data_IF_574306207166
#
_entry.id   IF_574306207166
#
_cell.length_a   1.000
_cell.length_b   1.000
_cell.length_c   1.000
_cell.angle_alpha   90.00
_cell.angle_beta   90.00
_cell.angle_gamma   90.00
#
_symmetry.space_group_name_H-M   'P 1'
#
loop_
_entity.id
_entity.type
_entity.pdbx_description
1 polymer ?
#
# COMPACT_ATOMS: atom_id res chain seq x y z
N UNK A 1 17.17 -20.62 6.44
CA UNK A 1 16.92 -19.41 6.60
C UNK A 1 17.59 -18.32 5.97
N UNK A 2 18.74 -17.84 6.22
CA UNK A 2 19.64 -16.30 5.65
C UNK A 2 19.98 -17.02 3.92
N UNK A 3 20.02 -18.25 3.71
CA UNK A 3 20.49 -18.72 2.36
C UNK A 3 19.35 -18.76 1.16
N UNK A 4 17.94 -18.46 2.00
CA UNK A 4 17.29 -18.93 1.33
C UNK A 4 16.41 -20.03 1.00
N UNK A 5 17.40 -21.23 1.20
CA UNK A 5 16.77 -22.37 1.99
C UNK A 5 16.20 -22.84 2.31
N UNK A 6 14.96 -23.87 2.42
CA UNK A 6 13.92 -24.09 2.98
C UNK A 6 14.62 -24.80 4.42
N UNK A 7 13.81 -24.10 5.26
CA UNK A 7 14.15 -24.50 6.99
C UNK A 7 12.79 -24.36 7.66
N UNK A 8 12.99 -25.45 9.05
CA UNK A 8 12.01 -24.87 10.00
C UNK A 8 12.43 -24.41 11.10
N UNK A 9 11.49 -23.10 11.39
CA UNK A 9 11.30 -22.21 12.54
C UNK A 9 11.69 -22.34 13.83
N UNK A 10 10.93 -23.70 14.21
CA UNK A 10 10.72 -24.28 15.36
C UNK A 10 12.36 -25.11 15.87
N UNK A 11 13.09 -25.53 15.01
CA UNK A 11 13.94 -26.34 15.29
C UNK A 11 15.28 -25.16 15.06
N UNK A 12 15.19 -23.70 14.95
CA UNK A 12 16.08 -22.95 14.50
C UNK A 12 16.08 -22.29 15.85
N UNK A 13 15.05 -22.50 16.95
CA UNK A 13 15.35 -21.88 18.49
C UNK A 13 16.96 -20.38 18.20
N UNK A 14 15.82 -20.01 17.12
CA UNK A 14 16.77 -18.14 17.55
C UNK A 14 15.91 -17.60 18.78
N UNK A 15 16.93 -16.87 19.47
CA UNK A 15 16.50 -16.07 20.82
C UNK A 15 15.95 -14.99 20.38
N UNK A 16 16.43 -14.24 19.13
CA UNK A 16 16.54 -12.93 19.06
C UNK A 16 14.84 -12.61 18.81
N UNK A 17 13.60 -13.07 18.39
CA UNK A 17 12.50 -12.93 18.01
C UNK A 17 12.10 -12.77 19.97
N UNK A 18 12.69 -13.97 20.61
CA UNK A 18 12.03 -13.23 22.11
C UNK A 18 12.51 -12.08 22.43
N UNK A 19 13.83 -11.68 22.06
CA UNK A 19 14.46 -10.06 22.82
C UNK A 19 13.71 -9.04 22.29
N UNK A 20 13.34 -9.10 20.85
CA UNK A 20 12.52 -8.02 20.22
C UNK A 20 11.30 -7.78 20.82
N UNK A 21 10.61 -8.95 20.82
CA UNK A 21 8.85 -8.75 21.29
C UNK A 21 8.68 -7.90 22.68
N UNK A 22 9.47 -8.04 23.46
CA UNK A 22 9.48 -7.38 24.55
C UNK A 22 10.11 -6.28 24.82
N UNK A 23 11.09 -5.63 24.15
CA UNK A 23 11.20 -4.20 23.60
C UNK A 23 10.38 -3.33 22.96
N UNK A 24 9.86 -3.99 21.91
CA UNK A 24 8.77 -3.53 20.97
C UNK A 24 7.53 -3.20 21.64
N UNK A 25 6.83 -4.30 22.33
CA UNK A 25 5.51 -4.03 23.09
C UNK A 25 5.59 -2.77 24.00
N UNK A 26 6.82 -2.51 24.56
CA UNK A 26 6.82 -1.31 25.51
C UNK A 26 6.54 -0.18 24.88
N UNK A 27 7.58 -0.07 23.57
CA UNK A 27 7.39 0.77 22.38
C UNK A 27 5.77 1.09 21.67
N UNK A 28 5.48 0.24 21.60
CA UNK A 28 4.37 0.19 21.22
C UNK A 28 2.71 0.26 22.28
N UNK A 29 3.36 0.81 23.14
CA UNK A 29 2.63 1.26 24.57
C UNK A 29 3.12 2.50 25.02
N UNK A 30 4.24 3.22 24.41
CA UNK A 30 4.52 4.48 24.98
C UNK A 30 3.70 5.48 24.17
N UNK A 31 3.39 6.82 25.16
CA UNK A 31 2.27 7.89 24.68
C UNK A 31 4.06 8.44 23.69
N UNK A 32 3.25 8.64 22.39
CA UNK A 32 4.09 9.23 21.08
C UNK A 32 4.84 10.09 21.81
N UNK A 33 5.85 10.42 21.34
CA UNK A 33 6.69 11.77 21.19
C UNK A 33 7.29 12.24 23.10
N UNK A 34 6.30 11.58 23.96
CA UNK A 34 6.99 11.82 25.52
C UNK A 34 8.20 11.16 25.52
N UNK A 35 8.36 9.51 25.45
CA UNK A 35 9.60 8.79 25.94
C UNK A 35 10.41 8.24 24.61
N UNK A 36 11.00 8.99 24.57
CA UNK A 36 12.69 8.92 23.89
C UNK A 36 13.24 7.39 24.60
N UNK A 37 13.12 6.89 25.59
CA UNK A 37 13.98 5.73 25.77
C UNK A 37 13.80 4.47 25.48
N UNK A 38 12.20 4.18 25.16
CA UNK A 38 11.65 2.48 25.01
C UNK A 38 12.48 3.40 23.20
N UNK A 39 12.21 3.84 22.87
CA UNK A 39 12.82 3.67 21.15
C UNK A 39 14.28 3.52 20.99
N UNK A 40 15.03 4.32 22.06
CA UNK A 40 16.53 3.83 21.98
C UNK A 40 16.63 2.47 22.49
N UNK A 41 16.05 1.78 23.06
CA UNK A 41 15.86 0.54 23.29
C UNK A 41 15.51 -0.42 22.55
N UNK A 42 14.42 0.17 21.65
CA UNK A 42 14.60 -0.52 20.34
C UNK A 42 15.18 -0.59 19.48
N UNK A 43 16.06 0.38 19.38
CA UNK A 43 17.05 0.91 18.50
C UNK A 43 18.35 -0.14 18.24
N UNK A 44 18.48 -0.46 19.49
CA UNK A 44 19.65 -1.26 19.79
C UNK A 44 19.46 -2.99 19.40
N UNK A 45 17.99 -3.05 19.12
CA UNK A 45 17.82 -4.47 18.29
C UNK A 45 17.89 -4.52 16.96
N UNK A 46 18.13 -3.63 16.61
CA UNK A 46 18.35 -3.28 14.92
C UNK A 46 19.65 -3.77 14.37
N UNK A 47 19.99 -3.84 13.57
CA UNK A 47 21.44 -4.14 12.38
C UNK A 47 22.22 -2.66 12.08
N UNK A 48 21.24 -1.42 12.19
CA UNK A 48 21.74 -0.65 12.00
C UNK A 48 20.19 0.72 12.20
N UNK A 49 20.31 1.66 12.73
CA UNK A 49 19.41 2.97 13.10
C UNK A 49 19.97 3.96 13.42
N UNK A 50 20.00 4.81 12.75
CA UNK A 50 20.37 6.28 12.23
C UNK A 50 19.24 6.79 13.13
N UNK A 51 20.39 8.18 13.96
CA UNK A 51 19.74 8.89 15.28
C UNK A 51 18.48 9.82 14.51
N UNK A 52 18.23 10.12 13.44
CA UNK A 52 17.39 10.75 12.49
C UNK A 52 16.39 10.11 11.87
N UNK A 53 16.00 8.91 12.48
CA UNK A 53 15.10 7.91 12.01
C UNK A 53 14.10 7.93 12.70
N UNK A 54 12.25 7.83 12.32
CA UNK A 54 11.26 8.10 12.94
C UNK A 54 10.29 7.01 13.00
N UNK A 55 10.05 5.91 13.96
CA UNK A 55 9.47 5.16 13.87
C UNK A 55 7.80 5.66 14.76
N UNK A 56 6.39 5.71 13.79
CA UNK A 56 5.38 5.95 15.00
C UNK A 56 4.63 4.59 15.37
N UNK A 57 5.02 4.56 16.50
CA UNK A 57 4.20 3.39 17.26
C UNK A 57 2.40 3.28 16.53
N UNK A 58 2.19 1.65 16.56
CA UNK A 58 2.92 0.84 16.72
C UNK A 58 3.40 -0.05 15.60
N UNK A 59 4.62 -0.62 15.59
CA UNK A 59 5.25 -1.46 14.85
C UNK A 59 5.66 -3.02 15.52
N UNK A 60 5.71 -3.80 14.25
CA UNK A 60 6.34 -4.85 14.20
C UNK A 60 7.16 -5.60 13.38
N UNK A 61 8.09 -6.27 14.33
CA UNK A 61 9.17 -6.88 13.69
C UNK A 61 9.68 -8.40 14.33
N UNK A 62 9.89 -9.52 13.29
CA UNK A 62 10.27 -10.75 13.91
C UNK A 62 11.88 -10.80 14.95
N UNK A 63 12.80 -10.50 13.98
CA UNK A 63 13.56 -10.73 14.80
C UNK A 63 14.40 -9.07 15.13
N UNK A 64 14.19 -7.99 14.14
CA UNK A 64 15.04 -6.43 14.41
C UNK A 64 16.35 -7.21 13.49
N UNK A 65 17.09 -7.49 14.05
CA UNK A 65 18.86 -7.25 14.19
C UNK A 65 19.18 -7.97 12.93
N UNK A 66 17.83 -8.32 12.17
CA UNK A 66 17.93 -8.48 10.28
C UNK A 66 17.34 -6.94 9.36
N UNK A 67 17.52 -6.05 10.19
CA UNK A 67 16.67 -4.75 9.36
C UNK A 67 17.72 -3.55 9.71
N UNK A 68 17.88 -3.06 8.41
CA UNK A 68 19.06 -1.94 8.35
C UNK A 68 18.48 -1.03 7.74
N UNK A 69 18.15 0.26 8.50
CA UNK A 69 17.48 1.70 7.79
C UNK A 69 18.64 2.30 7.17
N UNK A 70 18.82 3.02 6.26
CA UNK A 70 19.17 4.45 5.83
C UNK A 70 18.89 5.92 7.02
N UNK A 71 19.56 7.01 6.66
CA UNK A 71 19.31 8.16 7.03
C UNK A 71 17.29 8.70 6.68
N UNK A 72 17.39 9.43 8.10
CA UNK A 72 16.36 10.50 7.50
C UNK A 72 14.59 9.51 7.16
N UNK A 73 14.97 8.10 7.19
CA UNK A 73 14.12 7.35 7.28
C UNK A 73 12.53 7.20 8.29
N UNK A 74 11.60 7.84 7.70
CA UNK A 74 10.13 7.82 8.32
C UNK A 74 9.48 6.46 8.10
N UNK A 75 8.79 6.32 9.21
CA UNK A 75 7.53 5.09 9.03
C UNK A 75 6.87 5.54 9.81
N UNK A 76 5.33 5.54 9.08
CA UNK A 76 4.09 5.84 9.91
C UNK A 76 3.65 4.84 10.92
N UNK A 77 2.33 4.95 11.70
CA UNK A 77 2.21 3.66 12.15
C UNK A 77 1.25 2.59 11.59
N UNK A 78 1.94 1.76 12.19
CA UNK A 78 0.92 0.12 11.67
C UNK A 78 2.52 -1.02 10.81
N UNK A 79 3.83 0.12 10.84
CA UNK A 79 4.68 -0.54 10.15
C UNK A 79 4.90 -2.23 10.85
N UNK A 80 4.90 -2.86 9.39
CA UNK A 80 5.19 -4.69 10.23
C UNK A 80 5.97 -4.97 9.01
N UNK A 81 7.31 -5.64 9.71
CA UNK A 81 8.57 -6.22 8.95
C UNK A 81 8.94 -7.50 9.57
N UNK A 82 8.31 -8.62 8.93
CA UNK A 82 8.89 -9.83 9.19
C UNK A 82 10.35 -10.20 8.19
N UNK A 83 11.42 -10.37 9.38
CA UNK A 83 12.65 -10.06 8.78
C UNK A 83 13.15 -11.59 8.97
N UNK A 84 12.15 -12.98 8.78
CA UNK A 84 13.37 -14.28 8.20
C UNK A 84 14.51 -14.14 7.67
N UNK A 85 14.84 -13.23 6.84
CA UNK A 85 15.57 -13.11 6.45
C UNK A 85 16.52 -11.47 6.11
N UNK A 86 17.19 -10.40 5.24
CA UNK A 86 17.32 -9.45 5.80
C UNK A 86 16.71 -8.05 5.39
N UNK A 87 16.40 -7.29 5.60
CA UNK A 87 15.47 -6.00 5.47
C UNK A 87 16.09 -4.89 4.86
N UNK A 88 16.84 -4.22 4.07
CA UNK A 88 17.74 -3.20 3.66
C UNK A 88 17.16 -1.71 3.20
N UNK A 89 16.95 -1.00 3.97
CA UNK A 89 16.46 0.42 3.54
C UNK A 89 17.83 1.53 2.86
N UNK A 90 17.46 2.14 1.95
CA UNK A 90 18.48 3.38 1.57
C UNK A 90 18.12 4.87 2.19
N UNK A 91 18.66 5.62 2.10
CA UNK A 91 18.90 7.11 2.36
C UNK A 91 17.23 7.45 2.50
N UNK A 92 16.55 8.19 3.45
CA UNK A 92 15.33 9.34 2.66
C UNK A 92 14.00 8.71 2.20
N UNK A 93 13.59 7.44 2.97
CA UNK A 93 12.26 6.57 2.86
C UNK A 93 11.26 6.85 3.62
N UNK A 94 10.51 7.11 3.07
CA UNK A 94 8.80 7.49 3.23
C UNK A 94 8.40 6.13 3.30
N UNK A 95 7.30 5.67 4.40
CA UNK A 95 6.84 4.93 4.86
C UNK A 95 5.32 5.23 5.23
N UNK A 96 3.96 4.84 4.32
CA UNK A 96 2.78 5.27 4.54
C UNK A 96 2.50 4.18 5.82
N UNK A 97 1.49 5.06 6.23
CA UNK A 97 0.76 3.80 7.23
C UNK A 97 0.34 2.34 7.18
N UNK A 98 0.30 1.63 8.22
CA UNK A 98 0.07 -0.07 7.53
C UNK A 98 0.75 -0.61 6.09
N UNK A 99 2.20 -0.21 6.26
CA UNK A 99 2.57 -0.65 5.09
C UNK A 99 3.59 -2.34 5.60
N UNK A 100 3.48 -3.41 4.99
CA UNK A 100 3.63 -4.32 5.67
C UNK A 100 4.82 -4.95 4.44
N UNK A 101 6.08 -5.82 5.00
CA UNK A 101 7.16 -6.02 4.28
C UNK A 101 7.54 -7.23 4.67
N UNK A 102 7.46 -8.52 3.60
CA UNK A 102 7.56 -9.59 4.31
C UNK A 102 8.89 -10.23 3.43
N UNK A 103 9.46 -10.77 4.19
CA UNK A 103 10.99 -11.71 3.74
C UNK A 103 10.78 -12.86 3.85
N UNK A 104 9.63 -13.71 4.85
CA UNK A 104 9.14 -15.08 4.98
C UNK A 104 8.47 -15.27 3.65
N UNK A 105 8.39 -16.71 3.48
CA UNK A 105 7.03 -17.43 2.56
C UNK A 105 7.17 -18.77 3.15
N UNK A 106 5.99 -19.69 2.55
CA UNK A 106 5.86 -21.15 2.84
C UNK A 106 5.82 -21.66 1.12
N UNK A 107 6.15 -22.82 1.33
CA UNK A 107 5.73 -23.77 0.33
C UNK A 107 4.46 -23.61 -0.22
N UNK A 108 3.93 -23.82 -1.52
CA UNK A 108 2.38 -23.56 -2.34
C UNK A 108 2.26 -25.10 -1.91
N UNK A 109 2.63 -25.83 -2.28
CA UNK A 109 2.09 -27.58 -1.57
C UNK A 109 1.86 -27.23 -0.32
N UNK A 110 0.66 -28.01 0.17
CA UNK A 110 -0.10 -27.97 1.44
C UNK A 110 0.78 -29.15 2.04
N UNK A 111 1.54 -30.27 1.57
CA UNK A 111 1.88 -31.48 2.01
C UNK A 111 3.50 -31.27 2.51
N UNK A 112 3.85 -30.64 1.81
CA UNK A 112 5.34 -29.81 2.10
C UNK A 112 4.82 -29.09 3.50
N UNK A 113 4.30 -28.06 3.22
CA UNK A 113 3.65 -26.75 3.76
C UNK A 113 3.44 -27.59 5.29
N UNK A 114 2.86 -28.16 5.55
CA UNK A 114 2.42 -29.13 6.69
C UNK A 114 3.74 -29.86 7.58
N UNK A 115 5.03 -29.54 7.20
CA UNK A 115 6.09 -30.35 7.56
C UNK A 115 6.39 -29.08 8.96
N UNK A 116 6.04 -28.08 8.77
CA UNK A 116 6.08 -26.57 9.70
C UNK A 116 7.99 -26.20 8.96
N UNK A 117 7.79 -25.75 7.49
CA UNK A 117 8.74 -25.43 7.15
C UNK A 117 8.19 -24.20 6.03
N UNK A 118 8.99 -23.27 5.96
CA UNK A 118 9.33 -22.61 5.24
C UNK A 118 10.99 -21.48 4.50
N UNK A 119 10.24 -20.55 3.36
CA UNK A 119 11.91 -19.82 3.32
C UNK A 119 12.04 -18.59 3.72
N UNK A 120 13.24 -17.61 3.40
CA UNK A 120 13.32 -16.25 3.40
C UNK A 120 13.83 -15.72 2.50
N UNK A 121 13.73 -14.65 1.81
CA UNK A 121 14.08 -14.03 0.56
C UNK A 121 14.52 -12.41 1.32
N UNK A 122 15.45 -12.08 1.08
CA UNK A 122 16.38 -10.65 1.44
C UNK A 122 15.22 -9.50 0.72
N UNK A 123 14.57 -8.37 1.32
CA UNK A 123 13.79 -7.28 0.70
C UNK A 123 15.29 -6.06 0.96
N UNK A 124 15.07 -5.64 -0.62
CA UNK A 124 16.42 -4.45 -0.51
C UNK A 124 14.88 -3.08 -1.01
N UNK A 125 15.46 -2.19 -0.89
CA UNK A 125 14.68 -0.69 -0.84
C UNK A 125 15.70 0.25 -0.73
N UNK A 126 15.77 1.27 -2.06
CA UNK A 126 16.55 2.12 -2.57
C UNK A 126 16.36 3.33 -1.80
N UNK A 127 17.20 4.38 -1.93
CA UNK A 127 17.13 5.58 -1.43
C UNK A 127 15.76 6.40 -2.06
N UNK A 128 15.50 7.95 -1.35
CA UNK A 128 14.61 8.27 -2.22
C UNK A 128 13.45 7.68 -2.31
N UNK A 129 12.65 6.72 -1.96
CA UNK A 129 11.27 5.94 -2.00
C UNK A 129 10.18 6.15 -1.16
N UNK A 130 9.28 6.42 -1.78
CA UNK A 130 7.85 6.68 -0.82
C UNK A 130 7.11 5.58 -1.03
N UNK A 131 6.42 5.00 0.23
CA UNK A 131 5.60 3.97 -0.52
C UNK A 131 4.11 4.11 0.54
N UNK A 132 3.52 4.10 -0.02
CA UNK A 132 2.05 4.26 0.22
C UNK A 132 1.56 3.63 1.14
N UNK A 133 0.44 3.69 2.29
CA UNK A 133 0.39 3.11 2.86
C UNK A 133 -0.94 2.42 2.82
N UNK A 134 -0.86 0.75 3.88
CA UNK A 134 -1.63 -0.51 3.18
C UNK A 134 -0.87 -0.86 1.88
N UNK A 135 0.15 -0.45 1.20
CA UNK A 135 1.16 -1.68 0.72
C UNK A 135 2.10 -3.11 1.14
N UNK A 136 1.88 -3.85 0.57
CA UNK A 136 2.84 -4.67 0.69
C UNK A 136 3.62 -5.39 0.03
N UNK A 137 4.92 -5.80 0.51
CA UNK A 137 6.05 -5.87 -0.33
C UNK A 137 6.54 -7.21 0.40
N UNK A 138 6.61 -8.02 -1.33
CA UNK A 138 6.98 -9.51 -0.94
C UNK A 138 8.17 -10.26 -0.47
N UNK A 139 8.66 -11.36 -0.63
CA UNK A 139 10.25 -12.12 -0.22
C UNK A 139 10.57 -11.91 -1.42
N UNK A 140 12.24 -11.20 -1.33
CA UNK A 140 12.80 -11.35 -2.46
C UNK A 140 13.03 -9.81 -3.17
N UNK A 141 12.25 -9.21 -3.20
CA UNK A 141 11.83 -7.87 -3.79
C UNK A 141 13.31 -7.07 -3.75
N UNK A 142 13.34 -6.21 -4.73
CA UNK A 142 14.44 -4.86 -4.98
C UNK A 142 13.37 -4.12 -5.46
N UNK A 143 13.13 -2.91 -4.38
CA UNK A 143 13.01 -1.58 -4.66
C UNK A 143 14.02 -0.60 -5.35
N UNK A 144 13.93 -0.20 -6.22
CA UNK A 144 15.00 0.82 -6.77
C UNK A 144 15.06 2.10 -5.86
N UNK A 145 16.25 3.00 -6.45
CA UNK A 145 16.28 4.40 -5.94
C UNK A 145 15.10 5.19 -6.34
N UNK A 146 14.18 6.39 -5.92
CA UNK A 146 13.53 7.40 -6.66
C UNK A 146 12.61 6.87 -6.88
N UNK A 147 11.83 6.34 -5.94
CA UNK A 147 10.22 4.93 -6.54
C UNK A 147 9.56 5.40 -5.68
N UNK A 148 7.92 5.76 -6.16
CA UNK A 148 6.90 5.91 -5.95
C UNK A 148 6.21 4.64 -5.40
N UNK A 149 5.57 3.92 -4.10
CA UNK A 149 4.38 2.89 -4.85
C UNK A 149 3.47 3.28 -4.36
N UNK A 150 2.17 3.29 -5.00
CA UNK A 150 1.15 3.73 -4.68
C UNK A 150 0.42 2.72 -3.34
N UNK A 151 -0.50 3.53 -2.23
CA UNK A 151 -1.52 3.13 -1.74
C UNK A 151 -1.73 1.38 -1.86
N UNK A 152 -2.00 0.58 -0.73
CA UNK A 152 -2.84 -0.72 -1.04
C UNK A 152 -2.19 -1.43 -2.34
N UNK A 153 -0.96 -1.03 -2.70
CA UNK A 153 -0.14 -2.05 -3.60
C UNK A 153 0.64 -3.21 -3.03
N UNK A 154 0.27 -4.63 -3.87
CA UNK A 154 1.11 -5.61 -3.68
C UNK A 154 2.35 -5.53 -4.56
N UNK A 155 3.44 -5.90 -4.18
CA UNK A 155 4.60 -5.52 -5.17
C UNK A 155 5.12 -7.16 -4.78
N UNK A 156 4.80 -8.09 -5.94
CA UNK A 156 5.35 -8.80 -6.30
C UNK A 156 6.44 -9.03 -7.37
N UNK A 157 6.99 -7.78 -8.14
CA UNK A 157 8.31 -8.23 -8.73
C UNK A 157 9.23 -7.13 -8.54
N UNK A 158 10.38 -7.03 -8.63
CA UNK A 158 11.23 -6.00 -8.68
C UNK A 158 10.98 -4.54 -9.22
N UNK A 159 11.19 -3.81 -8.72
CA UNK A 159 11.06 -1.78 -9.27
C UNK A 159 12.20 -1.44 -9.77
N UNK A 160 11.83 -1.07 -11.01
CA UNK A 160 13.16 -0.26 -11.20
C UNK A 160 13.80 1.29 -10.57
N UNK A 161 14.45 1.89 -10.25
CA UNK A 161 14.83 3.19 -10.19
C UNK A 161 13.82 4.35 -11.09
N UNK A 162 13.52 5.53 -10.31
CA UNK A 162 12.89 6.60 -11.00
C UNK A 162 11.38 6.10 -12.19
N UNK A 163 10.06 5.24 -10.64
CA UNK A 163 8.89 5.13 -11.70
C UNK A 163 7.59 5.54 -10.31
N UNK A 164 6.98 5.77 -10.44
CA UNK A 164 6.13 5.87 -10.22
C UNK A 164 5.20 3.89 -10.54
N UNK A 165 5.28 3.15 -10.06
CA UNK A 165 4.27 1.49 -9.45
C UNK A 165 3.28 1.76 -8.53
N UNK A 166 2.22 1.05 -9.17
CA UNK A 166 1.04 0.69 -8.08
C UNK A 166 0.18 -0.31 -8.68
N UNK A 167 -0.61 -0.82 -7.82
CA UNK A 167 -1.76 -2.14 -7.95
C UNK A 167 -1.78 -3.70 -7.15
N UNK A 168 -2.34 -4.10 -7.49
CA UNK A 168 -2.33 -5.48 -6.92
C UNK A 168 -3.01 -6.43 -8.06
N UNK A 169 -1.77 -7.20 -8.83
CA UNK A 169 -0.37 -6.98 -8.56
C UNK A 169 0.37 -5.51 -8.84
N UNK A 170 1.43 -4.90 -8.13
CA UNK A 170 2.03 -3.75 -8.45
C UNK A 170 2.67 -3.39 -9.84
N UNK A 171 2.57 -3.16 -10.47
CA UNK A 171 2.99 -2.62 -11.87
C UNK A 171 3.43 -1.27 -12.11
N UNK A 172 4.70 -1.07 -12.73
CA UNK A 172 5.15 0.18 -12.89
C UNK A 172 4.34 1.10 -14.02
N UNK A 173 3.50 2.05 -13.74
CA UNK A 173 2.79 3.14 -14.33
C UNK A 173 3.18 4.02 -15.30
N UNK A 174 4.40 4.65 -14.96
CA UNK A 174 5.25 5.22 -15.54
C UNK A 174 6.58 5.79 -15.00
N UNK A 175 7.65 6.73 -15.52
CA UNK A 175 8.30 7.24 -15.03
C UNK A 175 8.23 8.70 -14.65
N UNK A 176 9.42 8.67 -13.44
CA UNK A 176 9.10 10.05 -12.63
C UNK A 176 10.10 11.22 -13.37
N UNK A 177 9.65 11.86 -14.03
CA UNK A 177 10.45 13.59 -14.88
C UNK A 177 10.17 14.58 -14.11
N UNK A 178 11.42 15.21 -15.35
CA UNK A 178 11.41 16.46 -15.16
C UNK A 178 10.52 17.47 -14.92
N UNK A 179 9.05 16.73 -15.32
CA UNK A 179 7.67 17.60 -15.18
C UNK A 179 7.26 17.96 -14.15
N UNK A 180 7.22 16.73 -12.96
CA UNK A 180 6.88 16.05 -11.89
C UNK A 180 7.57 16.92 -10.90
N UNK A 181 8.98 17.02 -11.10
CA UNK A 181 10.23 18.02 -10.34
C UNK A 181 9.66 19.51 -10.80
N UNK A 182 9.32 20.17 -11.66
CA UNK A 182 8.79 21.79 -11.79
C UNK A 182 7.40 21.91 -11.15
N UNK A 183 7.00 20.49 -11.15
CA UNK A 183 5.29 20.87 -10.59
C UNK A 183 5.42 20.93 -9.18
N UNK A 184 6.47 20.18 -8.32
CA UNK A 184 6.36 20.38 -6.87
C UNK A 184 7.54 21.08 -6.52
N UNK A 185 8.49 21.81 -7.42
CA UNK A 185 9.37 23.16 -7.22
C UNK A 185 8.43 24.43 -6.87
N UNK A 186 7.07 24.19 -8.08
CA UNK A 186 6.32 25.06 -7.69
C UNK A 186 5.55 25.18 -6.68
N UNK A 187 4.43 23.91 -6.29
CA UNK A 187 4.02 24.24 -5.19
C UNK A 187 4.86 24.34 -3.90
N UNK A 188 6.14 24.03 -3.78
CA UNK A 188 6.98 24.28 -2.71
C UNK A 188 7.66 25.74 -2.46
N UNK A 189 7.55 26.34 -3.57
CA UNK A 189 7.99 27.97 -3.66
C UNK A 189 6.63 28.46 -2.90
N UNK A 190 4.98 28.01 -3.43
CA UNK A 190 4.06 28.83 -3.58
C UNK A 190 3.83 28.75 -2.06
N UNK A 191 4.09 27.24 -1.48
CA UNK A 191 4.22 27.58 0.11
C UNK A 191 5.45 28.21 1.03
N UNK A 192 6.22 28.37 0.21
CA UNK A 192 7.28 29.47 1.36
C UNK A 192 7.00 30.79 0.64
N UNK A 193 5.74 31.18 -0.11
CA UNK A 193 5.21 33.01 -0.58
C UNK A 193 6.47 33.60 -0.68
N UNK A 194 7.13 32.83 -1.62
CA UNK A 194 8.39 33.59 -2.11
C UNK A 194 7.56 33.50 -3.74
N UNK A 195 7.49 34.87 -4.34
CA UNK A 195 6.72 35.55 -5.30
C UNK A 195 8.45 35.82 -6.09
N UNK A 196 8.71 35.37 -7.17
CA UNK A 196 9.39 35.52 -8.11
C UNK A 196 10.85 37.03 -8.70
N UNK A 197 11.96 36.81 -7.72
CA UNK A 197 12.45 37.25 -9.17
C UNK A 197 14.20 36.28 -9.44
N UNK A 198 13.84 35.65 -9.95
CA UNK A 198 15.15 34.89 -10.44
C UNK A 198 15.71 35.18 -12.33
N UNK A 199 16.16 36.20 -12.76
CA UNK A 199 16.36 36.62 -13.83
C UNK A 199 18.39 36.12 -13.57
N UNK A 200 18.53 35.88 -12.29
CA UNK A 200 20.08 36.05 -12.29
C UNK A 200 20.44 34.64 -11.38
N UNK A 201 21.68 34.00 -11.69
CA UNK A 201 22.48 33.51 -11.45
C UNK A 201 22.71 32.20 -9.67
N UNK A 202 22.82 31.13 -10.79
CA UNK A 202 23.50 30.10 -9.81
C UNK A 202 24.61 30.36 -8.41
N UNK A 203 24.03 30.18 -7.59
CA UNK A 203 25.04 30.02 -5.71
C UNK A 203 24.79 31.36 -5.32
N UNK A 204 23.65 31.32 -4.15
CA UNK A 204 24.36 32.29 -3.47
C UNK A 204 23.45 31.22 -1.91
N UNK A 205 23.76 31.25 -0.44
CA UNK A 205 23.84 30.46 0.38
C UNK A 205 22.02 31.21 1.03
N UNK A 206 21.56 29.79 1.62
CA UNK A 206 20.38 30.57 2.04
C UNK A 206 20.93 29.80 3.38
N UNK A 207 20.63 30.61 4.75
CA UNK A 207 20.94 30.32 6.43
C UNK A 207 19.38 29.25 6.46
N UNK A 208 20.35 28.35 7.83
CA UNK A 208 19.51 27.77 8.50
C UNK A 208 17.76 27.72 8.78
N UNK A 209 17.21 26.75 8.08
CA UNK A 209 15.61 26.55 8.53
C UNK A 209 15.62 25.84 9.66
N UNK A 210 15.79 26.18 10.96
CA UNK A 210 15.42 25.29 12.20
C UNK A 210 13.96 24.56 11.55
N UNK A 211 13.64 23.32 11.38
CA UNK A 211 12.98 22.42 11.55
C UNK A 211 12.36 22.62 12.94
N UNK A 212 11.00 23.21 12.52
CA UNK A 212 10.26 23.07 14.28
C UNK A 212 9.91 22.01 14.45
N UNK A 213 10.43 21.24 15.57
CA UNK A 213 10.00 20.43 16.52
C UNK A 213 8.92 20.50 16.97
N UNK A 214 7.73 20.63 16.68
CA UNK A 214 6.35 20.72 17.27
C UNK A 214 6.46 20.12 18.78
N UNK A 215 6.75 21.14 19.53
CA UNK A 215 6.60 20.74 20.89
C UNK A 215 7.12 21.70 22.00
N UNK A 216 6.39 22.75 22.48
CA UNK A 216 6.76 23.37 23.45
C UNK A 216 5.91 25.15 23.64
N UNK A 217 4.40 24.94 24.61
CA UNK A 217 3.67 25.97 24.62
C UNK A 217 4.94 26.47 26.05
N UNK A 218 5.19 27.67 26.09
CA UNK A 218 5.45 28.15 26.98
C UNK A 218 5.16 30.17 26.64
N UNK A 219 4.40 30.41 27.46
CA UNK A 219 3.89 31.60 28.27
C UNK A 219 5.11 32.46 28.15
N UNK A 220 4.90 33.63 26.94
CA UNK A 220 5.84 34.63 27.38
C UNK A 220 4.95 35.89 28.11
N UNK A 221 5.76 35.95 29.55
CA UNK A 221 5.67 37.38 29.98
C UNK A 221 7.15 38.12 29.34
N UNK A 222 6.94 39.24 29.21
CA UNK A 222 7.41 39.94 28.64
C UNK A 222 8.42 40.63 30.06
N UNK A 223 9.80 40.71 30.21
CA UNK A 223 10.03 42.01 30.50
C UNK A 223 11.98 41.88 30.15
N UNK A 224 11.64 42.92 29.31
CA UNK A 224 13.23 43.79 28.98
C UNK A 224 14.38 43.55 30.08
N UNK A 225 16.32 43.42 29.71
CA UNK A 225 16.98 44.44 29.99
C UNK A 225 18.17 44.05 29.67
N UNK A 226 19.22 45.15 29.04
CA UNK A 226 20.58 45.16 29.36
C UNK A 226 21.54 43.85 29.31
N UNK A 227 22.72 44.57 28.32
CA UNK A 227 24.09 44.38 28.14
C UNK A 227 25.06 43.68 29.00
N UNK A 228 26.00 42.96 28.53
CA UNK A 228 27.44 43.33 28.33
C UNK A 228 28.58 41.90 28.28
N UNK A 229 29.37 42.37 27.34
CA UNK A 229 30.42 41.55 26.75
C UNK A 229 31.44 41.33 27.59
N UNK A 230 31.91 40.46 27.20
CA UNK A 230 33.83 40.17 27.69
C UNK A 230 34.22 39.25 26.67
N UNK A 231 34.83 38.97 26.46
CA UNK A 231 36.06 38.07 25.52
C UNK A 231 36.74 37.61 26.07
N UNK A 232 37.58 36.09 25.89
CA UNK A 232 38.57 35.69 26.35
C UNK A 232 38.52 34.18 25.60
N UNK A 233 39.50 33.89 25.23
CA UNK A 233 40.54 33.35 24.57
C UNK A 233 41.11 31.95 24.93
N UNK A 234 41.55 31.02 24.44
CA UNK A 234 42.70 30.48 24.84
C UNK A 234 42.31 28.70 24.52
N UNK A 235 43.14 27.86 23.83
CA UNK A 235 43.88 26.87 23.21
C UNK A 235 43.67 25.04 24.34
N UNK A 236 43.48 24.43 23.01
CA UNK A 236 44.41 23.17 23.16
C UNK A 236 44.40 22.41 24.30
N UNK A 237 43.64 20.78 23.82
CA UNK A 237 45.18 20.18 23.67
C UNK A 237 44.27 19.11 23.39
N UNK A 238 45.09 18.17 22.48
CA UNK A 238 45.51 16.55 22.18
C UNK A 238 45.68 15.69 22.79
N UNK A 239 45.08 14.71 23.06
CA UNK A 239 46.00 13.11 23.69
C UNK A 239 45.50 12.07 22.89
N UNK A 240 46.01 11.36 22.17
CA UNK A 240 46.13 9.74 22.02
C UNK A 240 46.11 8.97 23.21
N UNK A 241 45.47 7.81 23.23
CA UNK A 241 45.62 6.26 23.42
C UNK A 241 45.35 5.35 23.00
N UNK A 242 46.49 4.67 22.64
CA UNK A 242 45.87 3.10 21.67
C UNK A 242 46.46 2.55 23.34
N UNK A 243 45.75 1.30 22.97
CA UNK A 243 46.63 -0.38 23.35
C UNK A 243 45.68 -1.83 23.05
N UNK A 244 46.70 -2.45 22.93
CA UNK A 244 46.27 -3.78 22.23
C UNK A 244 45.80 -5.10 23.73
N UNK A 245 45.43 -5.94 22.52
CA UNK A 245 45.13 -7.50 22.91
C UNK A 245 45.20 -8.17 24.27
N UNK A 246 44.60 -9.27 23.75
CA UNK A 246 45.02 -10.52 24.71
C UNK A 246 44.05 -11.38 24.40
N UNK A 247 44.46 -12.74 24.19
CA UNK A 247 43.84 -13.58 23.58
C UNK A 247 43.50 -15.08 24.87
N UNK A 248 42.63 -15.80 24.73
CA UNK A 248 42.66 -17.66 25.57
C UNK A 248 41.46 -17.36 26.43
N UNK A 249 40.73 -18.51 25.56
CA UNK A 249 40.74 -20.12 26.37
C UNK A 249 39.65 -20.94 25.97
N UNK A 250 40.25 -22.33 26.08
CA UNK A 250 39.26 -23.34 25.69
C UNK A 250 38.38 -24.22 26.77
N UNK A 251 37.26 -24.77 26.13
CA UNK A 251 37.10 -26.06 26.88
C UNK A 251 36.17 -27.02 25.96
N UNK A 252 36.73 -28.16 26.02
CA UNK A 252 36.16 -29.48 25.52
C UNK A 252 35.69 -30.36 26.34
N UNK A 253 34.58 -31.29 25.97
CA UNK A 253 34.16 -31.99 26.58
C UNK A 253 32.88 -32.82 25.89
N UNK A 254 33.36 -34.06 24.39
CA UNK A 254 32.81 -35.19 24.95
C UNK A 254 32.07 -36.43 24.83
N UNK A 255 31.88 -36.73 24.02
CA UNK A 255 31.33 -37.79 23.23
C UNK A 255 30.04 -38.92 23.82
N UNK A 256 30.00 -39.05 23.05
CA UNK A 256 28.83 -40.86 22.83
C UNK A 256 28.41 -40.94 22.03
N UNK A 257 28.51 -41.71 21.02
CA UNK A 257 28.67 -43.39 20.94
C UNK A 257 26.70 -43.47 19.99
N UNK A 258 26.66 -44.34 19.19
CA UNK A 258 27.25 -45.13 18.23
C UNK A 258 25.94 -45.70 16.63
N UNK A 259 27.08 -45.81 16.13
CA UNK A 259 27.48 -46.92 14.64
C UNK A 259 25.58 -47.00 13.94
N UNK A 260 26.37 -47.32 12.92
CA UNK A 260 25.81 -48.05 12.04
C UNK A 260 24.17 -47.95 10.91
N UNK A 261 24.25 -48.26 9.85
CA UNK A 261 25.08 -49.18 8.44
C UNK A 261 23.30 -48.64 7.34
N UNK A 262 23.58 -48.12 6.44
CA UNK A 262 24.08 -48.83 4.96
C UNK A 262 24.23 -48.37 3.63
N UNK A 263 24.57 -48.81 2.69
CA UNK A 263 24.57 -48.65 1.54
C UNK A 263 23.32 -49.18 0.74
N UNK A 264 22.92 -48.12 -0.29
CA UNK A 264 22.09 -48.27 -1.90
C UNK A 264 22.65 -47.49 -2.70
N UNK A 265 22.78 -47.85 -3.71
CA UNK A 265 23.20 -47.05 -4.84
C UNK A 265 22.16 -47.97 -6.10
N UNK A 266 21.83 -47.28 -6.66
CA UNK A 266 20.70 -48.01 -8.00
C UNK A 266 20.44 -46.40 -9.08
N UNK A 267 21.57 -46.02 -9.81
CA UNK A 267 21.28 -45.69 -11.09
C UNK A 267 20.33 -45.70 -12.29
N UNK A 268 20.53 -44.23 -12.67
CA UNK A 268 19.59 -43.81 -14.13
C UNK A 268 18.71 -44.26 -14.59
N UNK A 269 17.81 -43.61 -15.12
CA UNK A 269 16.78 -43.61 -16.75
C UNK A 269 16.37 -41.99 -16.39
N UNK A 270 17.15 -41.37 -17.94
CA UNK A 270 16.50 -40.22 -18.94
C UNK A 270 14.93 -40.23 -19.65
N UNK A 271 14.33 -39.33 -19.02
CA UNK A 271 13.54 -38.79 -20.66
C UNK A 271 12.88 -37.39 -20.33
N UNK A 272 13.59 -36.86 -21.32
CA UNK A 272 12.91 -35.64 -21.63
C UNK A 272 12.39 -36.17 -22.82
N UNK A 273 11.04 -34.92 -23.22
CA UNK A 273 11.61 -33.97 -23.96
C UNK A 273 10.28 -32.98 -24.12
N UNK A 274 10.85 -31.70 -24.19
CA UNK A 274 10.28 -30.21 -24.85
C UNK A 274 8.84 -29.98 -24.76
N UNK A 275 8.56 -28.42 -24.64
CA UNK A 275 7.52 -28.17 -25.72
C UNK A 275 8.00 -25.87 -25.44
N UNK A 276 9.01 -25.69 -26.26
CA UNK A 276 9.00 -24.95 -26.64
C UNK A 276 7.55 -23.84 -26.95
N UNK A 277 7.45 -22.25 -26.62
CA UNK A 277 6.51 -21.96 -27.58
C UNK A 277 7.59 -20.16 -27.12
N UNK A 278 7.83 -19.36 -28.96
CA UNK A 278 8.37 -18.12 -28.90
C UNK A 278 6.77 -17.41 -28.63
N UNK A 279 7.30 -16.07 -28.10
CA UNK A 279 6.52 -15.01 -28.37
C UNK A 279 6.67 -13.94 -29.27
N UNK A 280 6.04 -13.75 -29.80
CA UNK A 280 5.80 -12.93 -31.15
C UNK A 280 4.07 -12.11 -31.33
N UNK A 281 4.12 -10.92 -31.09
CA UNK A 281 3.50 -10.04 -31.59
C UNK A 281 3.55 -8.64 -31.34
N UNK A 282 4.13 -7.71 -32.13
CA UNK A 282 4.21 -6.25 -32.24
C UNK A 282 3.15 -5.89 -32.72
N UNK A 283 2.37 -4.74 -32.40
CA UNK A 283 1.80 -3.90 -33.30
C UNK A 283 1.90 -2.61 -32.45
N UNK A 284 2.70 -1.85 -32.84
CA UNK A 284 3.07 -0.21 -33.08
C UNK A 284 1.43 0.80 -32.69
N UNK A 285 1.63 1.85 -32.16
CA UNK A 285 1.33 3.12 -32.49
C UNK A 285 0.20 3.71 -32.97
N UNK A 286 -0.45 4.78 -32.10
CA UNK A 286 -0.38 6.12 -32.24
C UNK A 286 -1.76 6.72 -33.02
N UNK A 287 -2.58 7.47 -32.38
CA UNK A 287 -3.05 8.81 -32.81
C UNK A 287 -4.22 9.17 -33.27
N UNK A 288 -5.30 9.63 -32.82
CA UNK A 288 -5.88 11.09 -32.90
C UNK A 288 -6.17 11.72 -33.77
N UNK A 289 -6.81 13.02 -33.81
CA UNK A 289 -7.78 13.51 -34.72
C UNK A 289 -9.12 13.27 -35.67
N UNK A 290 -10.34 13.78 -35.59
CA UNK A 290 -10.52 14.85 -34.79
C UNK A 290 -10.98 16.06 -35.72
N UNK A 291 -12.26 16.44 -35.58
CA UNK A 291 -12.57 17.62 -36.92
C UNK A 291 -13.15 17.19 -38.02
N UNK A 292 -14.24 17.79 -39.17
CA UNK A 292 -15.05 18.73 -38.99
C UNK A 292 -15.62 18.65 -40.19
N UNK A 293 -17.17 19.09 -40.13
CA UNK A 293 -17.92 19.59 -41.10
C UNK A 293 -17.63 21.39 -42.02
N UNK A 294 -18.44 21.45 -42.42
CA UNK A 294 -18.51 22.25 -44.34
C UNK A 294 -17.83 23.10 -44.64
N UNK A 295 -17.67 23.41 -46.34
CA UNK A 295 -18.09 24.61 -47.13
C UNK A 295 -17.64 24.69 -47.99
N UNK A 296 -18.27 25.11 -48.87
CA UNK A 296 -17.88 26.19 -50.42
C UNK A 296 -16.47 26.41 -51.11
N UNK A 297 -16.55 25.79 -52.78
CA UNK A 297 -16.39 25.91 -53.91
C UNK A 297 -15.49 27.03 -53.96
N UNK A 298 -14.38 26.56 -54.85
CA UNK A 298 -14.43 27.69 -56.12
C UNK A 298 -13.29 26.66 -57.38
N UNK A 299 -14.06 27.26 -58.90
CA UNK A 299 -13.31 27.32 -59.66
C UNK A 299 -11.99 25.90 -60.50
N UNK A 300 -12.16 25.64 -61.42
CA UNK A 300 -11.86 25.76 -62.64
C UNK A 300 -11.73 24.68 -63.74
N UNK A 301 -12.76 25.02 -65.05
CA UNK A 301 -12.82 25.07 -66.45
C UNK A 301 -11.86 23.53 -66.52
N UNK A 302 -12.76 23.07 -67.60
CA UNK A 302 -12.71 22.82 -69.13
C UNK A 302 -13.38 21.42 -69.91
N UNK A 303 -14.18 22.02 -70.66
CA UNK A 303 -14.32 21.21 -72.08
C UNK A 303 -15.19 20.07 -72.39
N UNK A 304 -16.57 19.95 -72.54
CA UNK A 304 -16.71 19.30 -74.42
C UNK A 304 -18.25 19.07 -74.06
N UNK A 305 -18.92 19.48 -74.91
CA UNK A 305 -20.25 18.84 -75.00
C UNK A 305 -20.52 18.25 -76.16
N UNK A 306 -21.56 17.64 -77.01
CA UNK A 306 -22.85 18.20 -77.12
C UNK A 306 -24.16 17.22 -76.95
N UNK A 307 -25.24 17.83 -77.49
CA UNK A 307 -26.63 17.61 -77.38
C UNK A 307 -27.47 16.24 -78.05
N UNK A 308 -28.79 16.20 -78.24
CA UNK A 308 -29.46 16.53 -79.18
C UNK A 308 -31.33 16.00 -78.14
N UNK A 309 -32.55 16.60 -79.01
CA UNK A 309 -33.42 16.67 -78.57
C UNK A 309 -35.00 15.69 -79.23
N UNK A 310 -35.84 15.55 -79.10
CA UNK A 310 -36.98 15.41 -79.70
C UNK A 310 -38.05 14.09 -79.33
N UNK A 311 -39.49 13.59 -78.91
CA UNK A 311 -40.60 14.36 -79.56
C UNK A 311 -41.64 13.55 -79.25
N UNK A 312 -42.80 13.88 -79.28
CA UNK A 312 -44.16 13.26 -79.10
C UNK A 312 -45.41 13.07 -79.71
N UNK A 313 -46.02 11.86 -80.06
CA UNK A 313 -47.04 11.43 -81.19
C UNK A 313 -48.39 10.85 -80.60
N UNK A 314 -49.58 11.55 -80.89
CA UNK A 314 -50.79 11.19 -80.26
C UNK A 314 -51.65 9.68 -80.74
N UNK A 315 -52.26 9.44 -80.13
CA UNK A 315 -52.38 7.76 -80.49
C UNK A 315 -54.23 7.93 -80.63
N UNK A 316 -54.88 6.98 -81.44
CA UNK A 316 -55.86 6.81 -82.53
C UNK A 316 -56.63 5.87 -81.05
N UNK A 317 -58.45 6.04 -81.08
CA UNK A 317 -59.62 5.31 -80.52
C UNK A 317 -60.01 3.88 -80.99
N UNK A 318 -60.39 2.81 -80.33
CA UNK A 318 -60.24 1.31 -80.47
C UNK A 318 -61.10 0.47 -81.86
N UNK A 319 -61.86 1.51 -82.16
CA UNK A 319 -62.82 0.70 -82.96
C UNK A 319 -62.40 1.11 -84.43
N UNK A 320 -61.53 1.59 -84.68
CA UNK A 320 -60.83 1.80 -86.16
C UNK A 320 -59.89 1.06 -86.13
N UNK A 321 -59.62 0.32 -85.04
CA UNK A 321 -57.91 -0.66 -84.96
C UNK A 321 -58.42 -1.97 -85.68
N UNK A 322 -57.13 -2.25 -86.71
CA UNK A 322 -57.38 -3.93 -87.30
C UNK A 322 -57.27 -4.66 -86.38
N UNK A 323 -57.70 -5.88 -86.17
CA UNK A 323 -57.35 -6.81 -85.21
C UNK A 323 -55.82 -7.09 -85.04
N UNK A 324 -54.77 -7.24 -85.96
CA UNK A 324 -53.76 -6.74 -85.46
C UNK A 324 -53.05 -5.73 -84.91
N UNK A 325 -53.62 -4.82 -84.69
CA UNK A 325 -53.52 -3.56 -83.91
C UNK A 325 -54.24 -3.07 -82.22
N UNK A 326 -55.48 -4.14 -82.30
CA UNK A 326 -56.04 -4.34 -80.96
C UNK A 326 -55.12 -5.35 -80.24
N UNK A 327 -54.34 -6.73 -80.80
CA UNK A 327 -53.72 -7.60 -80.40
C UNK A 327 -52.38 -6.64 -80.11
N UNK A 328 -51.71 -5.59 -80.77
CA UNK A 328 -50.72 -5.34 -80.71
C UNK A 328 -51.27 -4.49 -79.03
N UNK A 329 -51.85 -3.95 -78.81
CA UNK A 329 -52.42 -2.98 -77.53
C UNK A 329 -52.87 -3.61 -76.65
N UNK A 330 -53.56 -5.16 -77.13
CA UNK A 330 -53.63 -5.84 -75.76
C UNK A 330 -52.09 -6.26 -75.00
N UNK A 331 -51.29 -6.95 -75.92
CA UNK A 331 -50.27 -7.82 -75.33
C UNK A 331 -49.17 -6.21 -75.02
N UNK A 332 -49.39 -5.13 -75.37
CA UNK A 332 -48.44 -3.98 -74.69
C UNK A 332 -49.52 -3.30 -73.05
N UNK A 333 -50.43 -4.03 -73.17
CA UNK A 333 -51.24 -3.43 -71.97
C UNK A 333 -50.87 -4.70 -70.87
N UNK A 334 -50.93 -6.20 -70.99
CA UNK A 334 -50.23 -7.13 -70.63
C UNK A 334 -48.83 -7.01 -70.14
N UNK A 335 -47.83 -6.28 -70.77
CA UNK A 335 -46.85 -6.24 -70.69
C UNK A 335 -46.74 -5.10 -69.87
N UNK A 336 -47.69 -3.61 -69.80
CA UNK A 336 -47.61 -3.12 -68.48
C UNK A 336 -47.81 -3.46 -67.32
N UNK A 337 -48.78 -4.36 -67.22
CA UNK A 337 -49.27 -5.10 -65.50
C UNK A 337 -48.26 -5.80 -65.56
N UNK A 338 -46.98 -6.90 -66.27
CA UNK A 338 -45.72 -7.39 -66.07
C UNK A 338 -45.07 -6.39 -65.27
N UNK A 339 -45.29 -5.41 -65.75
CA UNK A 339 -43.93 -4.09 -65.12
C UNK A 339 -44.11 -3.99 -64.11
N UNK A 340 -45.62 -3.20 -63.52
CA UNK A 340 -46.27 -2.57 -62.38
C UNK A 340 -46.02 -3.88 -61.53
N UNK A 341 -46.36 -4.64 -61.41
CA UNK A 341 -46.40 -6.27 -60.98
C UNK A 341 -44.65 -6.34 -60.34
N UNK A 342 -43.84 -6.36 -61.38
CA UNK A 342 -42.45 -6.18 -61.07
C UNK A 342 -41.80 -5.28 -60.56
N UNK A 343 -43.01 -3.95 -60.64
CA UNK A 343 -41.74 -2.93 -59.94
C UNK A 343 -42.76 -3.10 -58.57
N UNK A 344 -43.68 -3.76 -57.96
CA UNK A 344 -44.32 -3.93 -56.96
C UNK A 344 -43.54 -4.78 -55.92
N UNK A 345 -42.87 -5.94 -56.59
CA UNK A 345 -41.97 -7.34 -56.16
C UNK A 345 -40.55 -6.22 -55.92
N UNK A 346 -39.82 -5.72 -56.65
CA UNK A 346 -38.86 -4.92 -56.79
C UNK A 346 -39.34 -3.97 -55.19
N UNK A 347 -39.82 -3.11 -55.38
CA UNK A 347 -40.12 -2.53 -54.06
C UNK A 347 -40.38 -2.75 -52.70
N UNK A 348 -41.13 -4.37 -52.62
CA UNK A 348 -40.91 -5.29 -51.75
C UNK A 348 -39.74 -5.69 -51.28
N UNK A 349 -39.19 -6.22 -51.83
CA UNK A 349 -37.62 -7.05 -51.86
C UNK A 349 -37.00 -5.77 -51.08
N UNK A 350 -37.24 -4.41 -51.67
CA UNK A 350 -35.99 -3.56 -51.19
C UNK A 350 -36.73 -2.74 -49.96
N UNK A 351 -37.54 -3.04 -49.20
CA UNK A 351 -38.39 -2.85 -48.33
C UNK A 351 -37.97 -3.59 -47.09
N UNK A 352 -38.57 -4.84 -47.94
CA UNK A 352 -37.47 -5.95 -46.72
C UNK A 352 -36.00 -5.73 -46.41
N UNK A 353 -35.42 -5.84 -47.58
CA UNK A 353 -33.80 -5.97 -47.53
C UNK A 353 -33.17 -4.33 -46.92
N UNK A 354 -34.19 -3.44 -46.67
CA UNK A 354 -33.61 -2.39 -45.71
C UNK A 354 -33.99 -2.84 -43.82
N UNK A 355 -35.51 -3.94 -44.10
CA UNK A 355 -35.78 -3.86 -42.54
C UNK A 355 -34.52 -5.26 -42.16
N UNK A 356 -34.88 -5.78 -42.73
CA UNK A 356 -33.25 -6.88 -42.64
C UNK A 356 -32.10 -6.18 -42.24
N UNK A 357 -31.74 -5.18 -43.09
CA UNK A 357 -30.40 -4.55 -42.51
C UNK A 357 -30.46 -3.58 -41.02
N UNK A 358 -31.49 -3.19 -41.11
CA UNK A 358 -31.80 -2.00 -39.49
C UNK A 358 -32.12 -2.74 -38.51
N UNK A 359 -32.38 -4.30 -38.94
CA UNK A 359 -32.70 -5.36 -37.84
C UNK A 359 -30.65 -5.87 -37.43
N UNK A 360 -30.44 -6.28 -38.65
CA UNK A 360 -28.87 -6.59 -38.11
C UNK A 360 -27.87 -5.66 -37.55
N UNK A 361 -28.36 -4.35 -37.67
CA UNK A 361 -27.65 -3.37 -37.15
C UNK A 361 -28.21 -2.83 -35.32
N UNK A 362 -29.07 -3.02 -35.39
CA UNK A 362 -30.33 -2.85 -33.81
C UNK A 362 -29.95 -4.16 -32.97
N UNK A 363 -30.38 -4.82 -33.76
CA UNK A 363 -30.54 -6.24 -32.73
C UNK A 363 -28.98 -6.36 -32.05
N UNK A 364 -28.10 -6.53 -32.35
CA UNK A 364 -26.62 -6.34 -31.63
C UNK A 364 -26.29 -5.40 -30.62
N UNK A 365 -26.65 -4.61 -31.09
CA UNK A 365 -26.41 -2.96 -30.27
C UNK A 365 -27.77 -2.86 -29.11
N UNK A 366 -28.70 -3.79 -29.19
CA UNK A 366 -29.67 -4.28 -28.09
C UNK A 366 -29.59 -5.10 -27.10
N UNK A 367 -28.73 -5.87 -27.89
CA UNK A 367 -28.29 -7.29 -26.96
C UNK A 367 -27.19 -7.22 -26.36
N UNK A 368 -26.15 -6.03 -26.68
CA UNK A 368 -25.04 -5.48 -25.64
C UNK A 368 -25.41 -4.81 -24.36
N UNK A 369 -26.15 -4.44 -24.97
CA UNK A 369 -26.67 -2.75 -24.23
C UNK A 369 -27.67 -3.57 -23.11
N UNK A 370 -28.07 -4.85 -23.10
CA UNK A 370 -29.15 -5.73 -22.17
C UNK A 370 -27.87 -6.44 -21.37
N UNK A 371 -27.21 -6.67 -21.78
CA UNK A 371 -25.42 -7.64 -21.16
C UNK A 371 -25.14 -6.56 -20.23
N UNK A 372 -24.98 -5.32 -21.05
CA UNK A 372 -24.13 -4.73 -20.02
C UNK A 372 -24.87 -3.87 -18.74
N UNK A 373 -26.54 -4.04 -19.22
CA UNK A 373 -27.27 -4.01 -17.75
C UNK A 373 -27.16 -5.09 -16.82
N UNK A 374 -27.37 -6.19 -17.37
CA UNK A 374 -27.26 -7.83 -16.64
C UNK A 374 -26.00 -7.96 -15.53
N UNK A 375 -24.27 -7.20 -16.72
CA UNK A 375 -23.62 -7.08 -15.88
C UNK A 375 -24.06 -6.10 -14.37
N UNK A 376 -24.00 -5.18 -14.70
CA UNK A 376 -24.33 -3.86 -13.80
C UNK A 376 -25.14 -4.43 -12.72
N UNK A 377 -25.93 -4.93 -12.76
CA UNK A 377 -26.85 -5.94 -12.19
C UNK A 377 -26.04 -6.66 -11.21
N UNK A 378 -25.47 -7.52 -11.60
CA UNK A 378 -24.58 -8.79 -10.76
C UNK A 378 -23.84 -7.44 -9.95
N UNK A 379 -22.87 -6.64 -10.41
CA UNK A 379 -22.18 -5.54 -9.73
C UNK A 379 -22.87 -5.40 -7.97
N UNK A 380 -23.94 -4.69 -8.71
CA UNK A 380 -24.80 -4.29 -7.72
C UNK A 380 -25.17 -4.95 -6.29
N UNK A 381 -25.73 -6.43 -7.40
CA UNK A 381 -25.83 -7.20 -5.95
C UNK A 381 -24.71 -8.06 -5.27
N UNK A 382 -23.88 -8.13 -5.85
CA UNK A 382 -22.14 -7.97 -4.98
C UNK A 382 -22.15 -7.37 -3.43
N UNK A 383 -22.17 -5.61 -4.39
CA UNK A 383 -21.68 -4.50 -3.32
C UNK A 383 -23.04 -4.88 -2.54
N UNK A 384 -23.95 -5.00 -2.54
CA UNK A 384 -25.26 -5.10 -1.57
C UNK A 384 -24.36 -6.47 -0.51
N UNK A 385 -24.30 -7.13 -1.12
CA UNK A 385 -23.87 -8.59 -0.29
C UNK A 385 -22.53 -7.89 0.34
N UNK A 386 -21.77 -7.40 0.39
CA UNK A 386 -20.38 -6.40 0.80
C UNK A 386 -20.86 -5.57 2.08
N UNK A 387 -22.17 -5.04 1.62
CA UNK A 387 -22.86 -4.15 2.56
C UNK A 387 -23.14 -5.26 3.62
N UNK A 388 -24.20 -5.77 3.65
CA UNK A 388 -24.32 -6.81 4.86
C UNK A 388 -23.33 -7.36 5.59
N UNK A 389 -22.90 -7.69 4.91
CA UNK A 389 -21.61 -8.45 5.65
C UNK A 389 -21.04 -7.51 6.53
N UNK A 390 -20.49 -6.23 5.87
CA UNK A 390 -20.15 -4.97 6.66
C UNK A 390 -20.82 -4.81 8.18
N UNK A 391 -21.76 -4.98 7.27
CA UNK A 391 -23.39 -4.20 8.80
C UNK A 391 -23.03 -5.58 9.85
N UNK A 392 -22.84 -6.80 9.28
CA UNK A 392 -22.96 -7.81 10.40
C UNK A 392 -21.92 -8.01 11.56
N UNK A 393 -20.76 -7.24 10.66
CA UNK A 393 -19.78 -7.24 11.18
C UNK A 393 -19.74 -6.14 12.88
N UNK A 394 -20.48 -5.15 11.99
CA UNK A 394 -20.10 -3.94 13.18
C UNK A 394 -21.08 -4.44 13.93
N UNK A 395 -22.74 -4.73 13.84
CA UNK A 395 -23.21 -5.26 14.77
C UNK A 395 -21.99 -6.68 16.02
N UNK A 396 -21.65 -7.46 15.41
CA UNK A 396 -20.81 -8.35 16.36
C UNK A 396 -19.76 -7.42 16.87
N UNK A 397 -19.20 -6.45 16.80
CA UNK A 397 -18.67 -5.33 17.25
C UNK A 397 -19.32 -4.96 18.31
N UNK A 398 -20.69 -3.97 18.30
CA UNK A 398 -21.03 -3.34 19.13
C UNK A 398 -21.68 -4.59 19.95
N UNK A 399 -22.17 -5.73 19.76
CA UNK A 399 -22.38 -6.93 21.36
C UNK A 399 -21.23 -6.96 22.24
N UNK A 400 -20.38 -7.17 21.69
CA UNK A 400 -18.42 -7.70 22.23
C UNK A 400 -18.33 -6.31 22.93
N UNK A 401 -18.64 -5.00 22.81
CA UNK A 401 -18.08 -3.69 23.34
C UNK A 401 -19.24 -3.78 24.31
N UNK A 402 -20.88 -3.65 23.82
CA UNK A 402 -21.40 -4.39 25.12
C UNK A 402 -21.39 -5.21 26.22
N UNK A 403 -20.91 -6.00 26.03
CA UNK A 403 -20.04 -7.20 27.17
C UNK A 403 -19.42 -6.70 27.76
N UNK A 404 -18.10 -6.23 26.67
CA UNK A 404 -17.22 -5.50 27.57
C UNK A 404 -17.69 -4.25 28.86
N UNK A 405 -18.31 -3.65 28.01
CA UNK A 405 -19.07 -2.90 29.35
C UNK A 405 -19.84 -3.45 30.27
N UNK A 406 -20.35 -4.26 30.39
CA UNK A 406 -21.29 -5.30 31.37
C UNK A 406 -19.93 -5.34 32.45
N UNK A 407 -18.87 -6.04 31.76
CA UNK A 407 -18.00 -6.65 32.57
C UNK A 407 -17.42 -5.11 33.43
N UNK A 408 -17.01 -4.01 33.07
CA UNK A 408 -16.56 -3.14 33.55
C UNK A 408 -17.62 -2.39 34.66
N UNK A 409 -18.73 -2.58 34.26
CA UNK A 409 -19.78 -2.27 35.51
C UNK A 409 -19.97 -2.58 36.33
N UNK A 410 -19.48 -4.71 36.61
CA UNK A 410 -19.22 -5.55 37.59
C UNK A 410 -17.85 -5.26 38.47
N UNK A 411 -16.88 -4.93 37.76
CA UNK A 411 -15.56 -5.46 37.86
C UNK A 411 -15.89 -3.40 38.93
N UNK A 412 -16.59 -2.24 38.80
CA UNK A 412 -16.47 -1.09 39.38
C UNK A 412 -17.71 -1.23 40.88
N UNK A 413 -18.61 -2.10 40.23
CA UNK A 413 -19.71 -2.37 41.51
C UNK A 413 -18.43 -3.58 42.79
N UNK A 414 -18.16 -4.68 42.03
CA UNK A 414 -17.36 -5.17 43.13
C UNK A 414 -15.94 -4.17 44.01
N UNK A 415 -15.53 -3.53 43.27
CA UNK A 415 -14.70 -2.34 43.84
C UNK A 415 -15.29 -1.51 44.51
N UNK A 416 -16.62 -1.19 44.57
CA UNK A 416 -17.07 0.23 45.63
C UNK A 416 -17.62 -0.91 46.78
N UNK A 417 -17.92 -1.81 46.46
CA UNK A 417 -18.02 -3.13 47.81
C UNK A 417 -16.44 -3.14 48.43
N UNK A 418 -16.02 -3.22 47.93
CA UNK A 418 -14.30 -3.81 48.69
C UNK A 418 -14.34 -2.29 49.22
N UNK A 419 -13.61 -0.95 48.88
CA UNK A 419 -14.25 0.27 49.10
C UNK A 419 -14.84 0.20 50.70
N UNK A 420 -16.26 0.34 50.44
CA UNK A 420 -16.76 0.54 51.20
C UNK A 420 -16.57 -0.34 52.84
N UNK A 421 -16.57 -1.66 52.36
CA UNK A 421 -15.72 -2.73 53.72
C UNK A 421 -14.65 -2.46 54.20
N UNK A 422 -13.61 -1.53 53.22
CA UNK A 422 -12.13 -1.03 54.28
C UNK A 422 -12.39 -0.18 54.30
N UNK A 423 -13.32 0.79 54.13
CA UNK A 423 -13.55 2.27 54.80
C UNK A 423 -14.06 2.20 56.04
N UNK A 424 -15.51 0.88 56.64
CA UNK A 424 -15.73 0.66 57.38
C UNK A 424 -14.74 0.08 58.06
N UNK A 425 -13.94 -0.48 58.03
CA UNK A 425 -13.52 -1.10 58.93
C UNK A 425 -12.12 -0.40 59.43
N UNK A 426 -11.43 0.29 58.74
CA UNK A 426 -10.79 2.17 59.46
C UNK A 426 -11.75 2.38 60.15
N UNK A 427 -12.69 3.32 59.69
CA UNK A 427 -13.91 3.33 60.84
C UNK A 427 -13.92 2.94 62.27
N UNK A 428 -13.75 1.35 62.30
CA UNK A 428 -13.86 1.03 63.49
C UNK A 428 -12.34 1.40 64.71
N UNK A 429 -11.48 1.38 63.58
CA UNK A 429 -10.07 1.59 64.63
C UNK A 429 -10.29 3.00 65.59
N UNK A 430 -10.03 2.28 66.66
CA UNK A 430 -10.31 3.24 68.27
C UNK A 430 -8.38 4.18 68.10
N UNK A 431 -8.37 5.34 67.21
CA UNK A 431 -6.85 5.66 66.89
C UNK A 431 -6.24 6.57 68.35
N UNK A 432 -7.47 6.78 69.29
CA UNK A 432 -6.99 7.00 70.12
C UNK A 432 -6.31 5.87 71.18
N UNK A 433 -6.98 4.77 71.51
CA UNK A 433 -6.07 3.79 71.78
C UNK A 433 -4.89 3.26 71.19
N UNK A 434 -4.96 3.77 69.89
CA UNK A 434 -3.73 3.20 69.09
C UNK A 434 -2.21 3.95 69.11
N UNK A 435 -2.82 5.95 69.53
CA UNK A 435 -1.90 6.76 70.04
C UNK A 435 -1.78 6.27 71.49
N UNK A 436 -2.39 6.13 72.57
CA UNK A 436 -2.32 5.55 73.69
C UNK A 436 -1.02 4.36 73.68
N UNK A 437 -1.16 3.26 73.31
CA UNK A 437 -0.12 2.20 73.01
C UNK A 437 0.85 2.70 72.47
N UNK A 438 0.86 3.79 71.29
CA UNK A 438 2.62 4.02 71.14
C UNK A 438 2.97 4.86 72.50
N UNK A 439 2.18 5.36 73.24
CA UNK A 439 2.77 6.48 74.32
C UNK A 439 3.23 5.33 75.60
N UNK A 440 2.66 4.55 75.77
CA UNK A 440 2.66 3.67 77.07
C UNK A 440 4.59 2.87 76.38
N UNK A 441 4.36 2.21 75.09
CA UNK A 441 5.86 1.49 74.40
C UNK A 441 6.90 2.90 74.55
N UNK A 442 6.39 3.77 74.23
CA UNK A 442 7.46 5.34 74.38
C UNK A 442 8.14 4.94 75.70
N UNK A 443 7.01 5.13 76.92
CA UNK A 443 7.30 4.95 78.08
C UNK A 443 8.54 4.23 78.74
N UNK A 444 7.97 2.77 78.32
CA UNK A 444 8.80 1.45 78.63
C UNK A 444 10.22 1.75 77.72
N UNK A 445 10.30 1.80 76.51
CA UNK A 445 11.57 2.40 76.08
C UNK A 445 12.57 3.47 77.05
N UNK A 446 11.78 4.47 76.99
CA UNK A 446 12.43 5.49 78.05
C UNK A 446 13.10 4.56 79.48
N UNK A 447 12.08 4.15 80.20
CA UNK A 447 12.84 3.19 81.72
C UNK A 447 13.41 2.08 80.88
N UNK A 448 14.04 1.76 79.76
CA UNK A 448 14.44 0.43 79.75
C UNK A 448 16.09 1.20 79.39
N UNK A 449 15.73 2.55 78.48
CA UNK A 449 17.26 3.07 78.45
C UNK A 449 17.51 3.46 79.57
N UNK A 450 16.72 4.08 80.75
CA UNK A 450 17.47 4.94 81.86
C UNK A 450 17.83 3.47 83.00
N UNK A 451 17.41 2.43 82.94
CA UNK A 451 17.80 1.35 83.56
C UNK A 451 19.57 0.68 82.74
N UNK A 452 19.38 0.41 81.03
CA UNK A 452 20.32 0.40 80.72
C UNK A 452 21.71 1.73 80.96
N UNK A 453 21.05 2.23 81.37
CA UNK A 453 22.19 3.65 82.00
C UNK A 453 23.08 3.69 83.21
N UNK A 454 22.27 2.40 84.14
CA UNK A 454 22.44 2.85 85.35
C UNK A 454 23.52 1.48 85.44
N UNK A 455 23.40 0.42 84.31
CA UNK A 455 24.22 -0.26 84.18
C UNK A 455 25.59 -0.11 83.54
N UNK A 456 26.30 1.08 82.87
CA UNK A 456 27.16 1.26 82.46
C UNK A 456 28.02 2.27 83.62
#
# INVERSE_FOLDING_TARGET
>A
MMEGKLYSPVKLCDPSFHKIKKVQKRFNECEYWKDSKEFEKLKKHFMRAPDDMVLIPPVYFDHGNRVSFGRQFYANAGLTILDENRVTFGDRVFLGPCVSIFTAGHPIDAGVRARNVEFSKPVSIGSDVWIGGNAVINPGITIGNDVVIGSGSVVTHNIPDHVVAAGNPCHVLRQITEKDRKIWEREYRDYLGVEQDLTHGFFSRNPEVEIIQAGNVVETEQKSASVKQQENVATENKADTEITFEAGENIACLNSGTQNTEKRRTEIQDVEPDLEFNPDNRFLNNANSGEGNPDNGNSNNNDLNPAEKTEKRKKKKPEEMTDHELLAALLKSQKSDTRFQKAAAVGTFLLAAVFAIAFAILIPQVTLTLRNADNALDQVQVLAGQAQNSLDNVNGLVDSAQHSLSGIDKVVEDNTETITEVTQKLGQIDFEKLDQSIDDLAEVVKTLSEVTSLFR
#
